data_IF_378683044939
#
_entry.id   IF_378683044939
#
_cell.length_a   1.000
_cell.length_b   1.000
_cell.length_c   1.000
_cell.angle_alpha   90.00
_cell.angle_beta   90.00
_cell.angle_gamma   90.00
#
_symmetry.space_group_name_H-M   'P 1'
#
loop_
_entity.id
_entity.type
_entity.pdbx_description
1 polymer ?
#
# COMPACT_ATOMS: atom_id res chain seq x y z
N UNK A 1 -7.51 33.35 -42.81
CA UNK A 1 -8.84 32.24 -42.67
C UNK A 1 -7.63 30.72 -41.96
N UNK A 2 -8.11 30.22 -41.28
CA UNK A 2 -7.58 28.83 -40.61
C UNK A 2 -6.11 28.54 -40.26
N UNK A 3 -5.90 28.57 -39.38
CA UNK A 3 -5.66 27.55 -37.69
C UNK A 3 -5.02 26.13 -37.93
N UNK A 4 -4.41 25.81 -37.35
CA UNK A 4 -3.90 25.06 -36.56
C UNK A 4 -2.85 23.51 -36.88
N UNK A 5 -2.21 23.35 -36.55
CA UNK A 5 -1.72 21.40 -36.17
C UNK A 5 -0.22 20.89 -35.66
N UNK A 6 0.19 21.23 -34.39
CA UNK A 6 0.83 20.41 -33.61
C UNK A 6 2.12 20.25 -33.70
N UNK A 7 3.25 20.77 -33.23
CA UNK A 7 4.54 19.97 -32.43
C UNK A 7 3.95 19.12 -31.11
N UNK A 8 3.91 18.15 -32.42
CA UNK A 8 4.17 16.58 -31.26
C UNK A 8 5.79 16.66 -30.72
N UNK A 9 6.01 17.20 -30.25
CA UNK A 9 7.55 16.70 -29.01
C UNK A 9 7.29 15.40 -28.76
N UNK A 10 8.26 15.22 -29.71
CA UNK A 10 9.27 13.42 -29.31
C UNK A 10 9.96 14.20 -28.43
N UNK A 11 8.89 14.02 -26.76
CA UNK A 11 9.98 13.57 -25.63
C UNK A 11 9.46 12.21 -25.37
N UNK A 12 10.86 11.75 -25.44
CA UNK A 12 11.65 10.14 -25.29
C UNK A 12 11.32 10.10 -24.08
N UNK A 13 9.81 9.05 -23.43
CA UNK A 13 9.68 8.65 -22.13
C UNK A 13 11.86 7.90 -21.63
N UNK A 14 12.34 9.46 -21.23
CA UNK A 14 13.56 8.50 -20.43
C UNK A 14 13.29 8.03 -19.23
N UNK A 15 13.59 6.62 -19.61
CA UNK A 15 13.26 5.80 -18.14
C UNK A 15 14.02 5.78 -16.87
N UNK A 16 13.10 6.83 -16.47
CA UNK A 16 12.89 6.84 -14.92
C UNK A 16 12.35 5.76 -14.18
N UNK A 17 12.68 4.89 -13.47
CA UNK A 17 12.23 4.02 -12.92
C UNK A 17 11.00 4.39 -12.14
N UNK A 18 10.12 3.67 -12.63
CA UNK A 18 8.73 4.66 -12.21
C UNK A 18 8.32 4.53 -10.88
N UNK A 19 7.58 5.45 -10.28
CA UNK A 19 7.40 4.94 -8.97
C UNK A 19 6.66 4.05 -8.47
N UNK A 20 6.85 3.30 -9.36
CA UNK A 20 5.88 1.60 -9.21
C UNK A 20 6.68 0.81 -7.65
N UNK A 21 7.99 1.53 -7.68
CA UNK A 21 8.40 0.98 -6.22
C UNK A 21 7.67 1.13 -4.89
N UNK A 22 7.18 2.31 -4.92
CA UNK A 22 5.99 2.81 -3.89
C UNK A 22 5.21 2.07 -3.39
N UNK A 23 4.31 1.16 -4.26
CA UNK A 23 3.27 0.12 -3.96
C UNK A 23 3.43 -0.77 -4.14
N UNK A 24 4.88 -1.41 -3.93
CA UNK A 24 5.18 -2.78 -4.11
C UNK A 24 4.82 -3.45 -2.55
N UNK A 25 4.77 -2.95 -1.58
CA UNK A 25 4.38 -3.25 -0.27
C UNK A 25 3.09 -3.57 -0.38
N UNK A 26 2.36 -2.52 -1.33
CA UNK A 26 0.36 -2.87 -1.37
C UNK A 26 0.68 -4.08 -2.11
N UNK A 27 1.68 -4.41 -2.83
CA UNK A 27 1.06 -4.97 -4.18
C UNK A 27 1.12 -7.38 -3.08
N UNK A 28 1.68 -6.90 -2.37
CA UNK A 28 1.69 -7.96 -1.09
C UNK A 28 0.21 -8.28 0.03
N UNK A 29 -0.41 -7.13 -0.08
CA UNK A 29 -1.40 -7.26 1.61
C UNK A 29 -2.77 -7.22 0.49
N UNK A 30 -2.86 -6.67 -0.88
CA UNK A 30 -4.56 -6.42 -1.43
C UNK A 30 -5.25 -6.92 -2.70
N UNK A 31 -4.52 -8.25 -3.62
CA UNK A 31 -4.77 -8.41 -4.26
C UNK A 31 -6.03 -9.09 -4.42
N UNK A 32 -6.24 -10.25 -3.60
CA UNK A 32 -7.32 -10.64 -3.15
C UNK A 32 -7.67 -10.98 -1.51
N UNK A 33 -9.03 -11.22 -1.28
CA UNK A 33 -9.26 -10.91 0.41
C UNK A 33 -8.35 -11.93 1.45
N UNK A 34 -8.47 -11.27 2.51
CA UNK A 34 -7.55 -11.80 3.93
C UNK A 34 -6.00 -12.18 3.27
N UNK A 35 -5.42 -11.81 2.94
CA UNK A 35 -3.89 -12.80 2.87
C UNK A 35 -3.90 -12.72 4.05
N UNK A 36 -3.42 -11.93 5.17
CA UNK A 36 -2.78 -12.50 6.79
C UNK A 36 -3.40 -13.55 7.47
N UNK A 37 -4.96 -13.88 7.22
CA UNK A 37 -6.15 -15.15 7.38
C UNK A 37 -5.34 -16.41 7.16
N UNK A 38 -4.37 -15.47 5.62
CA UNK A 38 -3.99 -17.55 5.13
C UNK A 38 -2.66 -17.59 5.45
N UNK A 39 -1.80 -16.55 6.52
CA UNK A 39 -0.78 -17.17 7.22
C UNK A 39 -0.59 -17.76 8.12
N UNK A 40 0.09 -19.09 7.97
CA UNK A 40 -0.16 -19.64 9.25
C UNK A 40 1.36 -19.22 9.78
N UNK A 41 0.80 -18.97 11.61
CA UNK A 41 1.57 -18.49 12.32
C UNK A 41 1.66 -19.63 13.67
N UNK A 42 2.71 -19.79 13.34
CA UNK A 42 3.17 -21.34 13.78
C UNK A 42 4.49 -21.40 14.66
N UNK A 43 5.07 -21.34 15.74
CA UNK A 43 6.25 -21.56 16.19
C UNK A 43 6.67 -22.88 15.65
N UNK A 44 7.99 -22.05 15.10
CA UNK A 44 8.91 -22.90 14.59
C UNK A 44 9.30 -24.37 15.08
N UNK A 45 9.46 -25.36 14.47
CA UNK A 45 9.08 -26.77 14.96
C UNK A 45 10.37 -27.33 16.28
N UNK A 46 11.33 -26.42 16.39
CA UNK A 46 12.14 -26.87 17.05
C UNK A 46 11.98 -26.40 18.53
N UNK A 47 10.78 -26.02 18.92
CA UNK A 47 10.42 -25.61 20.43
C UNK A 47 8.60 -25.73 20.68
N UNK A 48 7.94 -26.76 21.27
CA UNK A 48 6.73 -26.22 21.40
C UNK A 48 6.44 -26.42 22.64
N UNK A 49 6.71 -25.50 23.48
CA UNK A 49 6.15 -25.11 24.80
C UNK A 49 4.82 -24.19 24.66
N UNK A 50 3.61 -24.74 25.76
CA UNK A 50 2.28 -23.60 25.38
C UNK A 50 2.85 -22.17 24.82
N UNK A 51 3.52 -21.62 26.34
CA UNK A 51 3.71 -20.02 26.32
C UNK A 51 4.14 -19.56 24.74
N UNK A 52 4.51 -20.58 23.89
CA UNK A 52 5.02 -19.91 22.46
C UNK A 52 3.74 -20.16 21.83
N UNK A 53 3.01 -21.16 22.11
CA UNK A 53 2.06 -21.45 20.81
C UNK A 53 0.76 -20.68 21.22
N UNK A 54 0.84 -20.14 22.56
CA UNK A 54 -0.27 -18.61 22.91
C UNK A 54 0.14 -17.16 22.38
N UNK A 55 1.66 -17.53 22.67
CA UNK A 55 2.02 -16.06 21.30
C UNK A 55 2.13 -15.96 20.70
N UNK A 56 1.72 -17.46 19.77
CA UNK A 56 1.86 -17.07 18.31
C UNK A 56 0.02 -16.93 18.29
N UNK A 57 -0.71 -17.41 18.61
CA UNK A 57 -2.27 -17.38 19.28
C UNK A 57 -2.58 -16.18 19.02
N UNK A 58 -1.73 -15.11 20.11
CA UNK A 58 -2.21 -13.64 20.46
C UNK A 58 -1.57 -13.05 18.96
N UNK A 59 -0.29 -13.06 18.91
CA UNK A 59 0.04 -12.63 17.13
C UNK A 59 -0.84 -12.73 16.14
N UNK A 60 -1.87 -13.74 16.28
CA UNK A 60 -2.68 -14.02 14.86
C UNK A 60 -3.56 -13.29 15.30
N UNK A 61 -4.22 -13.38 16.26
CA UNK A 61 -5.52 -12.70 17.15
C UNK A 61 -5.16 -11.26 16.30
N UNK A 62 -4.20 -10.10 17.04
CA UNK A 62 -3.94 -9.24 17.00
C UNK A 62 -3.53 -8.59 15.39
N UNK A 63 -2.65 -9.90 14.14
CA UNK A 63 -3.10 -9.45 12.86
C UNK A 63 -4.45 -9.55 12.20
N UNK A 64 -5.45 -10.20 12.91
CA UNK A 64 -6.54 -10.33 12.34
C UNK A 64 -7.48 -9.05 12.56
N UNK A 65 -7.12 -8.48 13.76
CA UNK A 65 -7.90 -7.54 14.35
C UNK A 65 -7.24 -6.57 13.36
N UNK A 66 -6.20 -5.99 13.09
CA UNK A 66 -5.46 -4.84 12.16
C UNK A 66 -6.16 -5.37 10.95
N UNK A 67 -6.12 -5.76 10.50
CA UNK A 67 -6.61 -6.08 9.31
C UNK A 67 -7.76 -5.51 8.84
N UNK A 68 -8.88 -5.56 9.84
CA UNK A 68 -9.96 -5.60 9.67
C UNK A 68 -10.32 -3.85 9.91
N UNK A 69 -9.16 -3.18 10.23
CA UNK A 69 -9.00 -1.75 10.51
C UNK A 69 -8.93 -1.62 9.17
N UNK A 70 -7.37 -1.94 8.22
CA UNK A 70 -7.03 -1.85 7.58
C UNK A 70 -7.64 -1.85 6.50
N UNK A 71 -8.65 -3.11 6.07
CA UNK A 71 -9.83 -3.53 5.45
C UNK A 71 -10.67 -2.30 5.16
N UNK A 72 -11.16 -1.93 5.98
CA UNK A 72 -12.34 -0.93 6.37
C UNK A 72 -11.09 0.49 5.56
N UNK A 73 -10.17 1.06 5.68
CA UNK A 73 -9.97 2.05 5.21
C UNK A 73 -9.31 1.84 3.68
N UNK A 74 -9.17 0.71 3.16
CA UNK A 74 -9.15 0.05 1.73
C UNK A 74 -10.06 0.34 1.32
N UNK A 75 -10.94 -0.07 1.74
CA UNK A 75 -12.49 -0.21 0.71
C UNK A 75 -13.22 1.58 0.25
N UNK A 76 -12.38 2.05 1.25
CA UNK A 76 -12.83 3.96 1.34
C UNK A 76 -12.07 4.52 0.14
N UNK A 77 -9.71 3.90 0.18
CA UNK A 77 -9.29 4.40 -0.76
C UNK A 77 -10.00 3.90 -1.74
N UNK A 78 -10.26 2.62 -2.22
CA UNK A 78 -10.83 1.94 -3.41
C UNK A 78 -11.78 2.64 -4.04
N UNK A 79 -12.57 2.67 -3.30
CA UNK A 79 -13.86 4.03 -4.10
C UNK A 79 -13.45 5.26 -4.18
N UNK A 80 -12.52 5.78 -3.60
CA UNK A 80 -12.02 7.39 -4.25
C UNK A 80 -11.28 7.57 -4.82
N UNK A 81 -10.58 6.26 -5.36
CA UNK A 81 -9.38 6.23 -6.68
C UNK A 81 -10.66 6.09 -7.63
N UNK A 82 -11.87 4.92 -7.69
CA UNK A 82 -12.31 4.86 -8.49
C UNK A 82 -13.32 6.81 -9.23
N UNK A 83 -13.36 7.13 -8.09
CA UNK A 83 -13.65 8.50 -8.34
C UNK A 83 -13.07 9.61 -8.97
N UNK A 84 -11.88 9.44 -8.36
CA UNK A 84 -10.51 9.99 -9.24
C UNK A 84 -10.57 9.87 -10.44
N UNK A 85 -10.64 8.21 -11.11
CA UNK A 85 -10.60 8.12 -12.17
C UNK A 85 -11.75 8.27 -13.12
N UNK A 86 -12.81 8.44 -13.06
CA UNK A 86 -13.80 9.05 -14.02
C UNK A 86 -13.94 10.23 -13.98
N UNK A 87 -12.87 11.20 -13.46
CA UNK A 87 -12.82 12.75 -13.36
C UNK A 87 -13.70 13.52 -12.56
N UNK A 88 -12.92 14.45 -12.17
CA UNK A 88 -13.92 15.48 -11.54
C UNK A 88 -13.92 16.69 -12.39
N UNK A 89 -14.96 17.60 -12.80
CA UNK A 89 -15.12 18.77 -13.35
C UNK A 89 -14.48 19.83 -13.00
N UNK A 90 -14.17 19.83 -11.42
CA UNK A 90 -13.61 21.14 -10.54
C UNK A 90 -12.76 20.63 -10.05
N UNK A 91 -11.48 21.59 -9.89
CA UNK A 91 -10.14 21.58 -9.48
C UNK A 91 -10.09 21.30 -7.86
N UNK A 92 -11.35 22.15 -7.24
CA UNK A 92 -10.47 22.23 -6.17
C UNK A 92 -11.21 21.07 -5.33
N UNK A 93 -12.56 20.59 -5.67
CA UNK A 93 -13.23 19.16 -5.47
C UNK A 93 -12.17 17.80 -5.85
N UNK A 94 -11.22 18.08 -7.03
CA UNK A 94 -10.24 17.21 -7.18
C UNK A 94 -8.60 17.11 -5.85
N UNK A 95 -8.77 18.29 -5.88
CA UNK A 95 -7.76 18.35 -4.56
C UNK A 95 -7.91 18.09 -3.59
N UNK A 96 -9.23 18.27 -2.81
CA UNK A 96 -10.06 17.47 -1.45
C UNK A 96 -10.06 16.16 -1.55
N UNK A 97 -10.57 15.72 -2.64
CA UNK A 97 -10.63 14.42 -3.50
C UNK A 97 -8.97 13.14 -3.17
N UNK A 98 -8.19 13.76 -3.54
CA UNK A 98 -6.75 13.70 -3.53
C UNK A 98 -6.13 13.39 -1.96
N UNK A 99 -6.43 14.64 -1.70
CA UNK A 99 -6.10 14.83 -0.16
C UNK A 99 -7.11 13.70 1.01
N UNK A 100 -8.10 13.27 0.58
CA UNK A 100 -8.83 11.98 1.05
C UNK A 100 -8.18 10.98 0.97
N UNK A 101 -8.14 10.27 0.02
CA UNK A 101 -7.22 9.61 -1.40
C UNK A 101 -5.89 9.37 -0.26
N UNK A 102 -5.42 9.86 0.07
CA UNK A 102 -3.58 9.95 0.51
C UNK A 102 -3.99 9.61 1.83
N UNK A 103 -4.66 10.42 2.70
CA UNK A 103 -5.39 9.93 4.08
C UNK A 103 -5.70 8.59 4.49
N UNK A 104 -6.71 7.91 3.46
CA UNK A 104 -7.29 6.53 3.71
C UNK A 104 -5.66 5.84 3.51
N UNK A 105 -4.81 5.78 2.50
CA UNK A 105 -4.03 5.44 2.05
C UNK A 105 -2.83 5.37 2.93
N UNK A 106 -2.44 6.43 3.84
CA UNK A 106 -1.78 6.13 5.26
C UNK A 106 -2.44 5.56 5.73
N UNK A 107 -3.91 5.39 6.33
CA UNK A 107 -4.82 4.84 7.25
C UNK A 107 -4.23 3.00 7.04
N UNK A 108 -4.02 2.54 5.54
CA UNK A 108 -3.66 1.14 5.14
C UNK A 108 -2.44 1.09 5.46
N UNK A 109 -1.38 2.01 5.27
CA UNK A 109 -0.44 1.72 5.29
C UNK A 109 0.13 1.08 7.06
N UNK A 110 -0.48 2.39 7.79
CA UNK A 110 -0.60 2.46 8.89
C UNK A 110 -0.49 1.12 9.96
N UNK A 111 -1.78 0.36 9.80
CA UNK A 111 -2.47 -0.62 9.98
C UNK A 111 -1.55 -1.62 9.19
N UNK A 112 -1.11 -1.50 8.18
CA UNK A 112 -0.20 -2.72 7.80
C UNK A 112 1.72 -2.51 8.76
N UNK A 113 1.77 -1.41 8.84
CA UNK A 113 3.29 -1.08 9.95
C UNK A 113 2.88 -1.62 11.27
N UNK A 114 1.80 -1.64 11.85
CA UNK A 114 1.92 -2.05 12.94
C UNK A 114 1.76 -3.72 13.19
N UNK A 115 1.08 -4.27 12.22
CA UNK A 115 1.49 -5.83 12.06
C UNK A 115 2.74 -6.18 11.73
N UNK A 116 2.98 -5.95 10.69
CA UNK A 116 5.13 -5.78 10.63
C UNK A 116 5.86 -5.93 11.68
N UNK A 117 5.62 -4.52 12.56
CA UNK A 117 6.04 -4.58 13.95
C UNK A 117 5.95 -5.54 14.62
N UNK A 118 4.31 -5.45 14.89
CA UNK A 118 3.90 -7.32 15.89
C UNK A 118 5.20 -8.67 15.47
N UNK A 119 4.62 -8.68 14.14
CA UNK A 119 5.34 -9.63 13.82
C UNK A 119 6.89 -9.24 14.21
N UNK A 120 7.29 -8.21 13.89
CA UNK A 120 9.04 -8.11 14.14
C UNK A 120 9.51 -8.71 15.68
N UNK A 121 8.75 -8.35 16.52
CA UNK A 121 8.72 -8.60 17.78
C UNK A 121 8.13 -10.24 18.09
N UNK A 122 7.48 -10.62 17.09
CA UNK A 122 6.79 -12.04 17.61
C UNK A 122 7.50 -13.22 16.18
N UNK A 123 8.68 -13.03 16.06
CA UNK A 123 9.77 -13.66 15.04
C UNK A 123 9.65 -15.07 14.95
N UNK A 124 9.39 -15.44 16.06
CA UNK A 124 9.74 -17.13 16.42
C UNK A 124 8.15 -17.54 15.65
N UNK A 125 7.18 -16.87 15.36
CA UNK A 125 5.69 -17.51 14.91
C UNK A 125 5.71 -17.31 13.35
N UNK A 126 6.96 -16.55 12.36
CA UNK A 126 7.17 -16.56 11.18
C UNK A 126 7.94 -17.28 10.26
N UNK A 127 7.84 -17.44 9.38
CA UNK A 127 8.63 -18.22 8.26
C UNK A 127 9.52 -17.62 8.09
N UNK A 128 11.17 -18.15 7.76
CA UNK A 128 12.33 -17.57 7.32
C UNK A 128 12.76 -16.78 6.45
N UNK A 129 11.78 -16.99 5.54
CA UNK A 129 11.27 -16.34 3.86
C UNK A 129 10.67 -14.57 4.64
N UNK A 130 9.98 -14.69 5.37
CA UNK A 130 9.28 -13.36 5.68
C UNK A 130 10.16 -12.81 6.77
N UNK A 131 10.25 -13.77 7.79
CA UNK A 131 11.42 -13.00 8.46
C UNK A 131 12.44 -11.97 7.95
N UNK A 132 13.27 -12.68 7.12
CA UNK A 132 14.45 -12.02 6.52
C UNK A 132 14.08 -10.37 5.57
N UNK A 133 12.96 -10.53 5.28
CA UNK A 133 12.74 -9.30 4.12
C UNK A 133 11.81 -8.22 5.59
N UNK A 134 11.27 -8.32 6.53
CA UNK A 134 10.40 -8.29 7.45
C UNK A 134 11.22 -6.78 7.88
N UNK A 135 12.15 -6.31 8.11
CA UNK A 135 12.89 -4.80 8.04
C UNK A 135 12.96 -4.19 7.00
N UNK A 136 12.91 -4.60 5.88
CA UNK A 136 13.13 -3.85 4.53
C UNK A 136 11.58 -3.38 4.45
N UNK A 137 10.77 -4.17 4.46
CA UNK A 137 9.24 -4.38 4.70
C UNK A 137 8.83 -2.97 5.40
N UNK A 138 9.39 -3.09 6.41
CA UNK A 138 8.66 -1.98 7.43
C UNK A 138 9.53 -0.32 7.58
N UNK A 139 11.04 -0.83 6.67
CA UNK A 139 11.47 -0.08 6.38
C UNK A 139 10.50 0.87 5.03
N UNK A 140 10.28 0.01 3.85
CA UNK A 140 9.64 0.72 2.96
C UNK A 140 8.28 1.26 3.18
N UNK A 141 7.00 0.89 3.84
CA UNK A 141 6.13 1.03 4.65
C UNK A 141 6.17 2.38 5.27
N UNK A 142 7.09 3.12 6.15
CA UNK A 142 7.46 3.81 7.02
C UNK A 142 7.98 4.91 5.95
N UNK A 143 8.77 4.84 4.68
CA UNK A 143 8.88 5.54 3.77
C UNK A 143 7.85 6.31 2.94
N UNK A 144 6.75 5.15 2.69
CA UNK A 144 5.65 5.77 2.12
C UNK A 144 4.76 6.39 2.83
N UNK A 145 4.47 6.43 3.93
CA UNK A 145 3.34 7.04 5.08
C UNK A 145 4.39 8.58 5.25
N UNK A 146 5.63 8.82 5.37
CA UNK A 146 6.35 9.62 5.21
C UNK A 146 6.25 10.56 3.74
N UNK A 147 6.10 9.73 3.03
CA UNK A 147 6.22 10.50 1.64
C UNK A 147 4.83 10.80 1.66
N UNK A 148 3.54 10.01 1.84
CA UNK A 148 2.32 10.67 2.20
C UNK A 148 1.95 11.83 2.68
N UNK A 149 2.79 12.14 3.59
CA UNK A 149 2.85 13.19 4.68
C UNK A 149 3.69 14.45 4.39
N UNK A 150 4.41 14.49 3.11
CA UNK A 150 5.48 15.45 2.91
C UNK A 150 6.41 15.17 3.71
N UNK A 151 6.57 14.38 4.67
CA UNK A 151 7.85 14.32 5.70
C UNK A 151 9.00 13.64 4.41
N UNK A 152 8.59 13.18 3.92
CA UNK A 152 9.84 12.25 2.52
C UNK A 152 9.70 12.17 1.29
N UNK A 153 11.20 12.16 1.02
CA UNK A 153 11.20 12.11 -0.89
C UNK A 153 11.27 10.68 -1.09
N UNK A 154 10.51 10.45 -2.61
CA UNK A 154 10.87 9.24 -3.09
C UNK A 154 11.55 9.55 -4.59
N UNK A 155 12.60 8.80 -4.86
CA UNK A 155 12.88 9.28 -6.33
C UNK A 155 13.28 10.51 -5.99
N UNK A 156 13.39 11.29 -5.87
CA UNK A 156 13.88 13.00 -5.47
C UNK A 156 12.50 13.81 -5.47
N UNK A 157 11.37 13.11 -5.77
CA UNK A 157 10.33 13.80 -5.44
C UNK A 157 9.40 13.82 -4.38
N UNK A 158 8.52 14.88 -3.59
CA UNK A 158 7.85 15.19 -2.51
C UNK A 158 6.32 14.99 -3.02
N UNK A 159 5.14 14.48 -2.31
CA UNK A 159 4.03 13.97 -2.52
C UNK A 159 3.13 15.99 -2.33
N UNK A 160 2.96 16.46 -2.97
CA UNK A 160 1.94 17.79 -3.20
C UNK A 160 0.52 17.72 -3.21
N UNK A 161 -0.43 16.59 -2.21
CA UNK A 161 -1.83 16.67 -2.35
C UNK A 161 -2.62 17.74 -2.74
N UNK A 162 -1.87 19.44 -2.82
CA UNK A 162 -2.46 20.60 -3.15
C UNK A 162 -2.86 20.74 -4.84
N UNK A 163 -1.66 19.84 -5.71
CA UNK A 163 -1.98 19.64 -7.02
C UNK A 163 -2.74 18.88 -7.49
N UNK A 164 -3.56 18.00 -6.84
CA UNK A 164 -4.97 17.26 -7.30
C UNK A 164 -4.30 16.08 -8.33
N UNK A 165 -2.96 15.38 -8.16
CA UNK A 165 -2.49 14.66 -8.94
C UNK A 165 -2.30 13.96 -7.79
N UNK A 166 -2.92 12.36 -8.42
CA UNK A 166 -2.63 11.19 -7.76
C UNK A 166 -2.13 10.18 -8.73
N UNK A 167 -1.44 9.34 -8.40
CA UNK A 167 -0.93 8.44 -9.07
C UNK A 167 -1.72 7.13 -9.31
N UNK A 168 -2.48 6.72 -10.53
CA UNK A 168 -3.39 5.56 -10.33
C UNK A 168 -2.69 4.37 -10.46
N UNK A 169 -1.05 4.33 -11.44
CA UNK A 169 -0.67 3.08 -12.02
C UNK A 169 -0.78 1.78 -11.28
N UNK A 170 -0.68 1.91 -10.23
CA UNK A 170 -1.05 0.90 -8.70
C UNK A 170 -2.12 0.10 -9.07
N UNK A 171 -3.10 1.35 -8.70
CA UNK A 171 -4.68 0.77 -8.71
C UNK A 171 -4.98 0.12 -10.06
N UNK A 172 -4.37 0.52 -10.95
CA UNK A 172 -4.36 -0.24 -12.26
C UNK A 172 -3.92 -1.35 -12.85
N UNK A 173 -2.83 -1.85 -11.91
CA UNK A 173 -2.47 -2.83 -12.33
C UNK A 173 -3.16 -4.05 -10.87
N UNK A 174 -3.70 -3.42 -9.78
CA UNK A 174 -4.06 -4.16 -8.89
C UNK A 174 -5.66 -4.40 -9.61
N UNK A 175 -6.41 -3.63 -10.28
CA UNK A 175 -7.50 -4.16 -11.37
C UNK A 175 -7.43 -4.79 -12.36
N UNK A 176 -5.88 -5.31 -12.73
CA UNK A 176 -5.67 -5.90 -14.07
C UNK A 176 -5.43 -7.30 -13.35
N UNK A 177 -5.04 -7.21 -12.29
CA UNK A 177 -4.87 -8.79 -11.32
C UNK A 177 -6.12 -9.10 -10.42
N UNK A 178 -7.38 -8.51 -10.34
CA UNK A 178 -8.48 -8.43 -9.94
C UNK A 178 -9.12 -9.05 -11.25
N UNK A 179 -9.00 -8.89 -12.48
CA UNK A 179 -9.95 -8.99 -13.27
C UNK A 179 -9.65 -10.58 -14.03
N UNK A 180 -8.05 -10.43 -14.05
CA UNK A 180 -6.92 -11.97 -14.29
C UNK A 180 -7.83 -13.05 -13.25
N UNK A 181 -8.36 -12.75 -12.38
CA UNK A 181 -8.60 -13.64 -11.15
C UNK A 181 -10.05 -14.35 -11.47
N UNK A 182 -11.40 -13.37 -12.02
CA UNK A 182 -12.08 -13.64 -12.13
C UNK A 182 -12.65 -14.38 -13.87
#
# INVERSE_FOLDING_TARGET
MALNGCLCNNWLMKSTKPIYWLLLPILLTLSAGSIWGTIHFFPKPTVLNSAEVNQCSNLREFVMSEEAVGQKKWSTYHSEVLKYKTGLSDKTRTIELVKLIASEAIGVLQSDLKIYEEMDANRICLTVSFEKNLSSVITDTQSSIDFLLGQGEISGQMFDPNQGNWNTAFYDTYESAVKYLK
#
